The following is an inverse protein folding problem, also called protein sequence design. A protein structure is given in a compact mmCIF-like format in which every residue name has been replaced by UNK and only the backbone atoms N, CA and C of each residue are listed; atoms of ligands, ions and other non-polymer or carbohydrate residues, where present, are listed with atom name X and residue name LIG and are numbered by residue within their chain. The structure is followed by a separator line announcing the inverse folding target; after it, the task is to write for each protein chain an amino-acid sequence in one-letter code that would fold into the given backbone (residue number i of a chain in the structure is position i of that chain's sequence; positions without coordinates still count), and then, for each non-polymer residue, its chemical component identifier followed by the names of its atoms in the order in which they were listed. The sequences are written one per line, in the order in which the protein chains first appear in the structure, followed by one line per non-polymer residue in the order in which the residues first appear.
data_IF_522095905855
#
_entry.id   IF_522095905855
#
_cell.length_a   1.000
_cell.length_b   1.000
_cell.length_c   1.000
_cell.angle_alpha   90.00
_cell.angle_beta   90.00
_cell.angle_gamma   90.00
#
_symmetry.space_group_name_H-M   'P 1'
#
loop_
_entity.id
_entity.type
_entity.pdbx_description
1 polymer ?
#
# COMPACT_ATOMS: atom_id res chain seq x y z
N UNK A 1 1.74 25.96 -32.68
CA UNK A 1 1.19 25.15 -33.39
C UNK A 1 0.52 24.33 -32.00
N UNK A 2 -0.90 24.15 -32.89
CA UNK A 2 -1.99 23.50 -32.18
C UNK A 2 -1.40 21.56 -32.04
N UNK A 3 -1.69 21.01 -31.06
CA UNK A 3 -1.70 19.61 -31.01
C UNK A 3 -2.87 18.64 -32.08
N UNK A 4 -2.34 18.16 -32.72
CA UNK A 4 -3.20 17.40 -34.02
C UNK A 4 -3.47 16.26 -32.80
N UNK A 5 -5.06 15.74 -33.08
CA UNK A 5 -5.83 14.45 -32.99
C UNK A 5 -4.80 13.29 -33.14
N UNK A 6 -4.47 11.92 -32.39
CA UNK A 6 -3.89 10.67 -32.93
C UNK A 6 -3.63 10.11 -31.01
N UNK A 7 -3.31 8.56 -32.03
CA UNK A 7 -2.67 7.98 -30.71
C UNK A 7 -1.16 8.14 -30.45
N UNK A 8 -0.44 7.96 -29.17
CA UNK A 8 0.57 8.26 -29.10
C UNK A 8 0.96 7.07 -27.60
N UNK A 9 2.15 6.63 -28.15
CA UNK A 9 2.77 5.63 -27.27
C UNK A 9 3.61 6.41 -25.99
N UNK A 10 2.96 5.84 -24.84
CA UNK A 10 3.57 6.19 -23.49
C UNK A 10 4.70 5.28 -22.80
N UNK A 11 5.71 6.29 -22.71
CA UNK A 11 7.04 5.67 -21.70
C UNK A 11 7.12 6.22 -20.76
N UNK A 12 7.92 5.33 -20.02
CA UNK A 12 8.37 6.32 -18.65
C UNK A 12 9.72 5.57 -18.00
N UNK A 13 11.07 6.18 -18.47
CA UNK A 13 12.31 6.28 -18.37
C UNK A 13 12.75 4.73 -19.09
N UNK A 14 11.82 4.81 -20.46
CA UNK A 14 11.97 3.63 -21.97
C UNK A 14 11.24 2.25 -21.40
N UNK A 15 10.73 2.39 -20.24
CA UNK A 15 9.93 1.55 -19.75
C UNK A 15 8.34 1.59 -20.76
N UNK A 16 7.97 0.94 -21.51
CA UNK A 16 6.65 1.08 -22.10
C UNK A 16 5.49 0.90 -20.86
N UNK A 17 3.97 2.30 -21.04
CA UNK A 17 3.57 2.22 -19.80
C UNK A 17 2.07 2.24 -20.52
N UNK A 18 2.04 2.27 -21.56
CA UNK A 18 0.54 2.31 -22.64
C UNK A 18 0.67 2.74 -23.58
N UNK A 19 -0.57 3.15 -23.95
CA UNK A 19 -0.91 3.76 -25.19
C UNK A 19 -2.07 5.09 -25.14
N UNK A 20 -2.20 6.54 -25.45
CA UNK A 20 -3.27 6.84 -25.71
C UNK A 20 -3.54 7.86 -26.48
N UNK A 21 -5.28 8.06 -26.21
CA UNK A 21 -5.26 8.85 -27.63
C UNK A 21 -5.56 10.42 -27.18
N UNK A 22 -4.47 11.23 -27.72
CA UNK A 22 -4.24 12.69 -27.31
C UNK A 22 -5.51 13.17 -28.36
N UNK A 23 -6.39 14.29 -28.32
CA UNK A 23 -7.59 15.33 -28.89
C UNK A 23 -6.85 16.30 -29.48
N UNK A 24 -7.10 16.84 -30.24
CA UNK A 24 -7.04 18.57 -31.34
C UNK A 24 -6.94 19.19 -29.77
N UNK A 25 -5.94 20.00 -29.04
CA UNK A 25 -5.85 21.04 -28.13
C UNK A 25 -5.24 21.81 -28.67
N UNK A 26 -5.44 23.29 -28.37
CA UNK A 26 -4.91 24.70 -28.29
C UNK A 26 -3.81 24.67 -27.75
N UNK A 27 -2.83 25.77 -28.52
CA UNK A 27 -1.52 26.27 -27.70
C UNK A 27 -1.76 26.57 -25.87
N UNK A 28 -1.60 26.01 -25.29
CA UNK A 28 -0.94 26.38 -24.01
C UNK A 28 -2.44 25.44 -23.02
N UNK A 29 -3.29 24.64 -23.64
CA UNK A 29 -3.95 24.23 -22.97
C UNK A 29 -3.39 22.96 -22.20
N UNK A 30 -3.81 22.44 -20.76
CA UNK A 30 -3.23 21.47 -20.30
C UNK A 30 -3.41 19.99 -20.49
N UNK A 31 -2.22 19.46 -21.36
CA UNK A 31 -3.00 17.67 -21.41
C UNK A 31 -2.72 17.02 -19.93
N UNK A 32 -3.73 16.03 -19.88
CA UNK A 32 -3.50 14.95 -18.72
C UNK A 32 -3.36 13.57 -19.63
N UNK A 33 -2.63 13.02 -19.39
CA UNK A 33 -2.17 11.22 -19.42
C UNK A 33 -2.40 10.49 -18.76
N UNK A 34 -3.00 9.67 -18.73
CA UNK A 34 -2.88 8.26 -17.46
C UNK A 34 -1.55 7.54 -18.00
N UNK A 35 -0.53 7.16 -17.32
CA UNK A 35 0.68 6.67 -17.44
C UNK A 35 0.52 5.49 -17.41
N UNK A 36 -0.76 4.86 -16.37
CA UNK A 36 -0.84 3.64 -16.19
C UNK A 36 0.18 3.65 -14.63
N UNK A 37 0.40 1.96 -14.62
CA UNK A 37 1.51 1.61 -13.75
C UNK A 37 3.08 2.14 -13.70
N UNK A 38 3.34 2.95 -12.67
CA UNK A 38 4.91 3.28 -12.67
C UNK A 38 5.65 1.80 -12.27
N UNK A 39 6.40 1.75 -13.46
CA UNK A 39 7.13 -0.30 -13.12
C UNK A 39 8.09 -0.12 -12.23
N UNK A 40 9.15 1.21 -12.22
CA UNK A 40 10.19 1.14 -11.17
C UNK A 40 9.35 2.02 -9.65
N UNK A 41 8.24 2.04 -9.75
CA UNK A 41 8.14 2.36 -8.35
C UNK A 41 7.44 1.07 -7.19
N UNK A 42 7.70 0.29 -6.38
CA UNK A 42 7.66 -1.29 -6.04
C UNK A 42 7.25 -1.02 -4.66
N UNK A 43 6.25 -2.34 -4.21
CA UNK A 43 6.33 -2.38 -2.72
C UNK A 43 5.99 -3.94 -3.05
N UNK A 44 6.60 -4.74 -1.87
CA UNK A 44 6.98 -5.98 -1.27
C UNK A 44 6.43 -5.89 0.07
N UNK A 45 6.03 -7.16 0.55
CA UNK A 45 5.22 -7.49 2.06
C UNK A 45 6.33 -8.97 2.38
N UNK A 46 6.65 -8.54 3.44
CA UNK A 46 7.26 -9.52 4.16
C UNK A 46 6.95 -10.15 5.33
N UNK A 47 6.37 -11.54 5.21
CA UNK A 47 5.43 -11.79 6.82
C UNK A 47 6.34 -12.72 8.05
N UNK A 48 6.32 -12.25 9.09
CA UNK A 48 7.45 -13.01 9.86
C UNK A 48 6.16 -14.28 10.57
N UNK A 49 6.80 -15.28 10.66
CA UNK A 49 6.01 -16.26 11.31
C UNK A 49 5.85 -15.93 12.01
N UNK A 50 4.21 -16.20 12.31
CA UNK A 50 3.12 -16.09 13.12
C UNK A 50 3.50 -16.41 14.42
N UNK A 51 2.81 -15.57 16.13
CA UNK A 51 2.92 -16.61 16.84
C UNK A 51 1.57 -16.54 17.78
N UNK A 52 1.42 -18.09 18.24
CA UNK A 52 -0.08 -19.07 18.71
C UNK A 52 0.58 -19.12 19.64
N UNK A 53 -1.06 -19.10 20.57
CA UNK A 53 -1.08 -20.00 22.07
C UNK A 53 -2.37 -19.54 22.37
N UNK A 54 -2.72 -20.01 23.54
CA UNK A 54 -3.59 -20.64 23.80
C UNK A 54 -3.49 -19.98 25.88
N UNK A 55 -4.06 -19.57 26.60
CA UNK A 55 -4.54 -19.21 27.72
C UNK A 55 -5.61 -19.25 28.44
N UNK A 56 -6.03 -19.99 29.29
CA UNK A 56 -7.12 -19.91 29.94
C UNK A 56 -8.64 -19.80 29.40
N UNK A 57 -8.39 -21.01 27.80
CA UNK A 57 -9.52 -21.07 27.04
C UNK A 57 -9.76 -19.54 25.95
N UNK A 58 -8.73 -18.96 25.74
CA UNK A 58 -8.80 -17.92 24.76
C UNK A 58 -7.03 -18.29 24.04
N UNK A 59 -7.17 -18.19 22.59
CA UNK A 59 -6.44 -18.56 21.47
C UNK A 59 -5.90 -17.04 21.28
N UNK A 60 -4.39 -17.01 20.93
CA UNK A 60 -3.52 -15.92 20.20
C UNK A 60 -3.25 -15.98 19.28
N UNK A 61 -2.80 -14.96 18.38
CA UNK A 61 -2.51 -15.05 17.37
C UNK A 61 -1.66 -13.64 17.05
N UNK A 62 -0.39 -13.59 17.16
CA UNK A 62 0.24 -12.82 16.52
C UNK A 62 0.68 -12.12 15.04
N UNK A 63 -0.05 -11.27 14.40
CA UNK A 63 0.83 -11.08 13.06
C UNK A 63 1.50 -10.10 12.95
N UNK A 64 3.13 -10.30 12.53
CA UNK A 64 3.81 -9.26 11.68
C UNK A 64 4.09 -9.14 10.63
N UNK A 65 4.20 -8.28 9.90
CA UNK A 65 4.78 -8.10 8.56
C UNK A 65 5.68 -6.64 8.40
N UNK A 66 6.75 -7.12 7.33
CA UNK A 66 7.46 -5.62 7.12
C UNK A 66 6.94 -5.12 5.63
N UNK A 67 6.75 -3.67 5.41
CA UNK A 67 6.22 -3.28 4.15
C UNK A 67 7.46 -2.61 3.00
N UNK A 68 7.80 -3.48 2.39
CA UNK A 68 9.11 -2.45 1.73
C UNK A 68 8.30 -1.83 0.56
N UNK A 69 8.64 -0.02 0.36
CA UNK A 69 8.20 0.56 -0.75
C UNK A 69 9.74 1.23 -1.00
N UNK A 70 9.91 1.20 -2.50
CA UNK A 70 11.02 1.55 -3.09
C UNK A 70 10.68 2.15 -4.26
N UNK A 71 11.61 3.35 -4.24
CA UNK A 71 11.20 4.24 -5.46
C UNK A 71 12.79 4.18 -6.78
N UNK A 72 12.39 3.01 -7.77
CA UNK A 72 13.27 2.84 -8.65
C UNK A 72 13.79 3.73 -9.80
N UNK A 73 12.97 5.04 -9.64
CA UNK A 73 13.31 6.28 -10.72
C UNK A 73 14.77 6.88 -10.01
N UNK A 74 14.99 7.90 -11.38
CA UNK A 74 16.13 8.36 -11.22
C UNK A 74 15.30 9.63 -10.46
N UNK A 75 14.51 10.22 -9.98
CA UNK A 75 13.64 11.28 -9.58
C UNK A 75 13.27 10.89 -8.04
N UNK A 76 12.82 12.24 -7.05
CA UNK A 76 12.37 12.05 -6.34
C UNK A 76 10.91 11.46 -6.40
N UNK A 77 10.19 10.87 -5.34
CA UNK A 77 8.75 10.56 -5.66
C UNK A 77 8.11 10.71 -4.75
N UNK A 78 6.74 11.04 -4.78
CA UNK A 78 5.53 10.66 -3.34
C UNK A 78 4.86 9.98 -3.69
N UNK A 79 5.33 9.18 -2.96
CA UNK A 79 4.19 7.94 -2.98
C UNK A 79 3.05 7.83 -1.36
N UNK A 80 1.66 7.37 -1.52
CA UNK A 80 1.09 7.20 -0.76
C UNK A 80 0.55 5.53 -0.68
N UNK A 81 1.16 5.00 0.14
CA UNK A 81 1.36 3.27 0.46
C UNK A 81 -0.04 3.37 1.61
N UNK A 82 -0.72 2.51 1.14
CA UNK A 82 -2.40 1.90 1.52
C UNK A 82 -2.62 0.16 2.03
N UNK A 83 -2.52 0.30 2.89
CA UNK A 83 -3.06 -1.42 4.07
C UNK A 83 -3.73 -1.35 4.67
N UNK A 84 -4.35 -2.14 4.85
CA UNK A 84 -5.67 -2.59 6.33
C UNK A 84 -4.71 -3.58 7.20
N UNK A 85 -4.99 -2.98 8.72
CA UNK A 85 -5.43 -4.20 9.50
C UNK A 85 -6.93 -4.42 10.33
N UNK A 86 -7.08 -5.84 10.53
CA UNK A 86 -8.29 -6.01 10.43
C UNK A 86 -8.99 -5.51 12.33
N UNK A 87 -10.70 -5.60 11.65
CA UNK A 87 -11.29 -4.64 12.91
C UNK A 87 -12.26 -5.69 13.32
N UNK A 88 -12.65 -5.78 14.79
CA UNK A 88 -13.04 -6.90 15.09
C UNK A 88 -14.66 -6.57 14.80
N UNK A 89 -15.07 -7.28 14.23
CA UNK A 89 -16.89 -7.49 14.06
C UNK A 89 -17.83 -8.45 14.97
N UNK A 90 -16.56 -9.00 16.53
CA UNK A 90 -17.51 -9.68 17.11
C UNK A 90 -17.12 -9.19 18.68
N UNK A 91 -17.85 -8.94 19.66
CA UNK A 91 -17.18 -8.29 20.75
C UNK A 91 -16.10 -9.57 21.29
N UNK A 92 -16.53 -11.05 21.13
CA UNK A 92 -15.79 -11.73 21.57
C UNK A 92 -14.25 -12.21 20.81
N UNK A 93 -14.00 -11.19 20.29
CA UNK A 93 -12.75 -11.38 19.82
C UNK A 93 -12.30 -9.97 19.56
N UNK A 94 -11.07 -9.91 20.34
CA UNK A 94 -10.22 -8.85 20.43
C UNK A 94 -9.22 -8.70 19.89
N UNK A 95 -8.72 -7.37 18.88
CA UNK A 95 -7.98 -7.36 17.81
C UNK A 95 -7.27 -5.33 18.64
N UNK A 96 -5.57 -6.07 18.76
CA UNK A 96 -4.70 -5.18 19.53
C UNK A 96 -3.78 -4.90 18.51
N UNK A 97 -3.76 -3.65 18.25
CA UNK A 97 -2.42 -3.20 16.99
C UNK A 97 -1.21 -2.83 17.83
N UNK A 98 -0.19 -3.76 17.79
CA UNK A 98 1.27 -3.74 18.76
C UNK A 98 1.97 -2.91 18.20
N UNK A 99 2.35 -2.50 16.88
CA UNK A 99 2.85 -1.50 16.16
C UNK A 99 2.53 -1.07 15.08
N UNK A 100 2.76 0.27 14.51
CA UNK A 100 2.75 0.52 13.30
C UNK A 100 4.02 1.23 13.38
N UNK A 101 5.37 1.25 12.58
CA UNK A 101 6.04 1.89 12.91
C UNK A 101 6.45 2.29 10.99
N UNK A 102 6.75 3.56 10.82
CA UNK A 102 6.25 4.53 11.27
C UNK A 102 4.87 4.65 11.23
N UNK A 103 4.65 5.60 12.04
CA UNK A 103 2.86 5.54 12.22
C UNK A 103 2.21 6.54 10.98
N UNK A 104 1.07 5.81 10.72
CA UNK A 104 0.11 5.95 9.15
C UNK A 104 -0.17 7.72 9.34
N UNK A 105 0.05 7.98 8.28
CA UNK A 105 -0.87 10.10 8.80
C UNK A 105 -2.08 9.53 8.58
N UNK A 106 -2.65 8.70 8.17
CA UNK A 106 -4.08 8.58 8.37
C UNK A 106 -4.66 6.73 8.93
N UNK A 107 -5.62 6.62 9.70
CA UNK A 107 -6.02 5.43 10.48
C UNK A 107 -7.71 5.57 9.87
N UNK A 108 -8.62 4.71 9.60
CA UNK A 108 -10.19 4.78 9.10
C UNK A 108 -10.41 3.64 10.72
N UNK A 109 -11.75 3.89 10.94
CA UNK A 109 -12.78 2.89 12.13
C UNK A 109 -12.47 1.48 10.92
N UNK A 110 -12.39 1.93 9.83
CA UNK A 110 -12.34 -0.12 9.23
C UNK A 110 -11.23 -0.64 9.05
N UNK A 111 -10.19 0.11 9.85
CA UNK A 111 -8.37 -0.39 9.93
C UNK A 111 -7.93 -0.29 8.74
N UNK A 112 -8.40 0.92 7.51
CA UNK A 112 -7.72 0.92 6.03
C UNK A 112 -6.38 2.46 6.72
N UNK A 113 -5.17 1.99 6.41
CA UNK A 113 -4.04 2.88 7.11
C UNK A 113 -3.54 3.20 5.56
N UNK A 114 -3.38 4.62 5.75
CA UNK A 114 -2.30 4.84 4.67
C UNK A 114 -0.73 5.76 5.45
N UNK A 115 0.22 6.14 4.83
CA UNK A 115 1.66 7.14 4.45
C UNK A 115 2.08 7.15 3.69
N UNK A 116 2.04 8.96 4.18
CA UNK A 116 2.45 9.46 2.49
C UNK A 116 4.04 9.82 2.75
N UNK A 117 4.84 8.85 1.85
CA UNK A 117 6.16 8.83 2.05
C UNK A 117 6.85 10.12 0.98
N UNK A 118 7.37 10.20 0.70
CA UNK A 118 8.52 10.87 -0.03
C UNK A 118 9.64 10.10 -0.05
N UNK A 119 10.01 9.49 -1.29
CA UNK A 119 11.22 8.75 -1.48
C UNK A 119 12.00 9.43 -2.08
N UNK A 120 13.28 9.61 -2.03
CA UNK A 120 14.39 9.93 -2.86
C UNK A 120 14.65 8.86 -4.10
N UNK A 121 15.46 9.25 -5.12
CA UNK A 121 15.81 8.36 -6.65
C UNK A 121 16.91 6.91 -5.27
N UNK A 122 16.25 5.79 -6.24
CA UNK A 122 16.63 4.70 -5.35
C UNK A 122 16.46 4.23 -3.67
N UNK A 123 15.90 5.23 -3.06
CA UNK A 123 15.23 4.95 -1.78
C UNK A 123 14.51 3.86 -1.63
N UNK A 124 14.42 2.88 -0.33
CA UNK A 124 13.40 2.11 0.32
C UNK A 124 13.10 2.72 1.32
N UNK A 125 11.87 2.56 1.43
CA UNK A 125 11.34 3.01 2.85
C UNK A 125 10.88 1.80 3.46
N UNK A 126 10.96 1.26 5.11
CA UNK A 126 10.32 0.20 5.51
C UNK A 126 9.37 0.57 6.06
N UNK A 127 8.40 0.20 6.37
CA UNK A 127 7.52 -0.45 7.83
C UNK A 127 6.79 -1.64 8.38
N UNK A 128 7.19 -1.47 9.60
CA UNK A 128 6.80 -2.74 10.20
C UNK A 128 5.25 -2.58 11.19
N UNK A 129 4.42 -3.58 10.58
CA UNK A 129 2.72 -3.43 11.58
C UNK A 129 2.89 -5.04 12.02
N UNK A 130 2.77 -4.72 13.17
CA UNK A 130 2.03 -5.66 14.19
C UNK A 130 0.56 -6.17 14.47
N UNK A 131 0.16 -6.80 14.93
CA UNK A 131 -0.95 -6.84 15.43
C UNK A 131 -0.98 -7.97 16.09
N UNK A 132 -2.07 -8.21 17.11
CA UNK A 132 -2.66 -9.89 17.62
C UNK A 132 -3.93 -9.71 18.00
N UNK A 133 -4.40 -10.97 17.74
CA UNK A 133 -6.01 -11.36 17.66
C UNK A 133 -5.99 -12.11 19.16
N UNK A 134 -7.39 -11.98 19.73
CA UNK A 134 -7.17 -13.05 21.06
C UNK A 134 -8.66 -13.14 20.78
N UNK A 135 -9.01 -14.59 21.00
CA UNK A 135 -10.35 -15.00 20.33
C UNK A 135 -10.89 -16.26 21.32
N UNK A 136 -11.65 -16.94 21.18
CA UNK A 136 -12.57 -17.67 22.26
C UNK A 136 -11.22 -19.12 21.43
N UNK A 137 -11.02 -20.21 22.28
CA UNK A 137 -9.98 -21.06 21.92
C UNK A 137 -10.79 -22.40 21.13
N UNK A 138 -12.20 -22.07 21.17
CA UNK A 138 -13.00 -23.17 20.56
C UNK A 138 -13.15 -22.87 19.26
N UNK A 139 -12.81 -22.07 18.53
CA UNK A 139 -13.58 -21.23 17.54
C UNK A 139 -12.06 -20.93 16.47
N UNK A 140 -12.50 -21.31 15.43
CA UNK A 140 -11.37 -20.73 14.56
C UNK A 140 -11.54 -19.51 13.75
N UNK A 141 -10.72 -18.14 13.75
CA UNK A 141 -10.52 -17.12 13.26
C UNK A 141 -10.59 -17.24 11.32
N UNK A 142 -11.69 -16.33 10.73
CA UNK A 142 -11.26 -16.32 9.43
C UNK A 142 -11.07 -14.80 8.84
N UNK A 143 -10.33 -14.29 8.14
CA UNK A 143 -9.98 -13.31 7.62
C UNK A 143 -10.99 -13.56 6.17
N UNK A 144 -11.89 -12.30 6.38
CA UNK A 144 -12.34 -11.65 4.71
C UNK A 144 -11.68 -10.53 4.09
#
# INVERSE_FOLDING_TARGET
RPLLSGAADLSLDGSPTGTAFIESMGRGESLKLAFGKVPLVTAALEESVPLEGTTWGRGRLEKSFTLSVTNGMGIPMAVTLVDRVPVSAQEKIRIEVLALEPKPSKRDERGILSWDLKLAPGETKKLAVKYRLTYPADRTVIFH
#
